data_IF_861358467087
#
_entry.id   IF_861358467087
#
_cell.length_a   1.000
_cell.length_b   1.000
_cell.length_c   1.000
_cell.angle_alpha   90.00
_cell.angle_beta   90.00
_cell.angle_gamma   90.00
#
_symmetry.space_group_name_H-M   'P 1'
#
loop_
_entity.id
_entity.type
_entity.pdbx_description
1 polymer ?
#
# COMPACT_ATOMS: atom_id res chain seq x y z
N UNK A 1 -18.24 -14.97 3.32
CA UNK A 1 -16.86 -14.46 3.96
C UNK A 1 -17.24 -12.84 3.91
N UNK A 2 -17.27 -12.36 5.56
CA UNK A 2 -17.22 -11.08 6.04
C UNK A 2 -16.02 -10.96 6.84
N UNK A 3 -14.66 -10.52 6.45
CA UNK A 3 -13.78 -9.83 7.13
C UNK A 3 -14.41 -9.06 7.97
N UNK A 4 -14.73 -9.26 9.24
CA UNK A 4 -15.09 -7.95 10.54
C UNK A 4 -13.42 -8.25 10.59
N UNK A 5 -13.08 -7.17 10.85
CA UNK A 5 -12.38 -6.67 11.80
C UNK A 5 -12.16 -5.27 12.44
N UNK A 6 -13.35 -5.27 13.73
CA UNK A 6 -13.25 -4.55 14.56
C UNK A 6 -12.58 -4.96 16.29
N UNK A 7 -11.39 -4.51 16.30
CA UNK A 7 -10.59 -4.56 17.44
C UNK A 7 -9.06 -3.59 17.71
N UNK A 8 -9.95 -2.82 18.05
CA UNK A 8 -8.50 -1.80 18.52
C UNK A 8 -7.65 -1.66 19.48
N UNK A 9 -6.60 -2.83 19.70
CA UNK A 9 -5.49 -2.79 20.80
C UNK A 9 -4.41 -2.40 20.11
N UNK A 10 -3.77 -1.30 20.05
CA UNK A 10 -1.99 -0.93 19.96
C UNK A 10 -1.54 -1.69 18.55
N UNK A 11 -2.33 -1.30 17.06
CA UNK A 11 -1.94 -1.59 16.21
C UNK A 11 -1.36 -0.76 15.42
N UNK A 12 -0.63 -0.55 15.00
CA UNK A 12 0.43 0.10 14.27
C UNK A 12 -0.35 0.17 13.11
N UNK A 13 -1.04 1.53 12.70
CA UNK A 13 -1.99 1.56 11.56
C UNK A 13 -1.67 1.15 10.35
N UNK A 14 -1.99 -0.15 9.71
CA UNK A 14 -1.52 -0.46 8.78
C UNK A 14 -2.55 0.43 7.48
N UNK A 15 -2.18 1.30 7.33
CA UNK A 15 -2.04 2.32 6.60
C UNK A 15 -1.94 1.14 5.00
N UNK A 16 -3.40 1.26 4.44
CA UNK A 16 -3.30 0.48 2.90
C UNK A 16 -2.94 1.50 1.80
N UNK A 17 -2.61 1.01 0.89
CA UNK A 17 -2.73 1.76 -0.35
C UNK A 17 -3.30 3.23 -0.69
N UNK A 18 -4.98 3.24 -0.52
CA UNK A 18 -5.92 4.38 -0.61
C UNK A 18 -5.43 4.64 0.46
N UNK A 19 -5.10 5.12 1.61
CA UNK A 19 -4.86 5.56 2.67
C UNK A 19 -3.69 6.41 2.27
N UNK A 20 -2.92 5.72 2.19
CA UNK A 20 -1.36 6.71 1.71
C UNK A 20 -1.58 7.29 0.44
N UNK A 21 -2.15 7.06 -0.57
CA UNK A 21 -2.55 7.67 -1.71
C UNK A 21 -3.25 9.09 -1.37
N UNK A 22 -4.25 8.96 -0.46
CA UNK A 22 -5.08 10.09 0.25
C UNK A 22 -4.04 11.33 0.46
N UNK A 23 -3.20 10.98 1.21
CA UNK A 23 -2.28 11.81 1.65
C UNK A 23 -0.95 12.84 0.37
N UNK A 24 -1.09 14.11 0.85
CA UNK A 24 -0.38 14.59 -0.10
C UNK A 24 1.18 14.00 -0.32
N UNK A 25 1.67 14.04 -1.63
CA UNK A 25 2.65 13.19 -2.23
C UNK A 25 2.98 11.63 -1.70
N UNK A 26 1.24 11.41 -1.04
CA UNK A 26 1.20 9.44 -0.83
C UNK A 26 1.67 8.55 -2.21
N UNK A 27 1.15 9.02 -3.70
CA UNK A 27 1.32 8.42 -4.92
C UNK A 27 3.04 8.45 -5.19
N UNK A 28 3.75 9.43 -5.22
CA UNK A 28 5.39 9.65 -4.96
C UNK A 28 5.71 8.56 -3.79
N UNK A 29 5.10 8.15 -2.29
CA UNK A 29 5.93 7.65 -1.96
C UNK A 29 5.58 6.19 -2.29
N UNK A 30 4.33 5.90 -2.86
CA UNK A 30 4.23 4.04 -3.21
C UNK A 30 5.32 4.09 -4.05
N UNK A 31 5.17 5.04 -5.26
CA UNK A 31 6.72 5.09 -6.28
C UNK A 31 7.82 4.24 -5.41
N UNK A 32 7.93 5.43 -4.57
CA UNK A 32 9.55 5.15 -4.11
C UNK A 32 9.64 3.17 -3.31
N UNK A 33 8.76 3.28 -2.67
CA UNK A 33 8.81 2.25 -2.09
C UNK A 33 8.56 0.80 -2.94
N UNK A 34 7.87 0.83 -4.13
CA UNK A 34 7.73 0.02 -5.36
C UNK A 34 9.26 -0.35 -5.26
N UNK A 35 9.79 1.12 -6.10
CA UNK A 35 11.13 0.91 -6.60
C UNK A 35 12.21 0.39 -5.55
N UNK A 36 11.80 0.69 -3.94
CA UNK A 36 12.71 0.19 -3.41
C UNK A 36 12.71 -1.59 -2.94
N UNK A 37 11.55 -2.01 -3.40
CA UNK A 37 11.18 -3.47 -2.83
C UNK A 37 11.64 -4.22 -4.18
N UNK A 38 11.96 -3.75 -4.82
CA UNK A 38 12.32 -4.26 -6.50
C UNK A 38 13.51 -4.26 -6.20
N UNK A 39 14.45 -3.39 -5.98
CA UNK A 39 15.48 -3.15 -5.76
C UNK A 39 16.17 -4.38 -4.61
N UNK A 40 15.26 -4.63 -3.81
CA UNK A 40 15.83 -5.34 -2.58
C UNK A 40 15.55 -6.68 -3.17
N UNK A 41 14.45 -6.73 -4.58
CA UNK A 41 14.03 -8.29 -4.78
C UNK A 41 12.87 -8.62 -4.11
N UNK A 42 12.42 -7.96 -3.24
CA UNK A 42 11.07 -8.21 -3.73
C UNK A 42 9.75 -8.19 -4.16
N UNK A 43 9.75 -8.59 -4.97
CA UNK A 43 9.09 -8.66 -6.44
C UNK A 43 7.46 -8.46 -6.02
N UNK A 44 6.84 -9.50 -5.77
CA UNK A 44 5.88 -9.83 -4.72
C UNK A 44 5.33 -8.96 -4.12
N UNK A 45 5.85 -8.18 -3.21
CA UNK A 45 5.32 -6.78 -2.25
C UNK A 45 5.21 -5.70 -3.52
N UNK A 46 6.22 -5.29 -4.36
CA UNK A 46 6.03 -4.40 -5.41
C UNK A 46 4.97 -4.51 -6.11
N UNK A 47 4.59 -5.90 -6.51
CA UNK A 47 3.47 -6.00 -7.68
C UNK A 47 2.11 -6.05 -6.76
N UNK A 48 1.73 -6.28 -5.52
CA UNK A 48 1.27 -5.93 -4.81
C UNK A 48 0.51 -4.61 -4.58
N UNK A 49 1.48 -3.60 -4.30
CA UNK A 49 1.20 -2.20 -4.34
C UNK A 49 0.69 -1.60 -5.77
N UNK A 50 1.53 -1.74 -6.94
CA UNK A 50 0.98 -2.05 -8.28
C UNK A 50 -0.19 -1.99 -8.36
N UNK A 51 -0.56 -3.40 -8.15
CA UNK A 51 -2.11 -3.41 -8.69
C UNK A 51 -2.91 -3.04 -7.66
N UNK A 52 -3.06 -2.86 -6.69
CA UNK A 52 -3.72 -2.16 -5.67
C UNK A 52 -3.87 -0.32 -5.99
N UNK A 53 -2.82 0.04 -6.88
CA UNK A 53 -2.53 1.43 -6.97
C UNK A 53 -3.45 1.32 -8.52
N UNK A 54 -3.37 0.62 -9.45
CA UNK A 54 -4.27 0.40 -10.53
C UNK A 54 -5.38 -0.12 -10.35
N UNK A 55 -5.53 -0.74 -9.46
CA UNK A 55 -7.06 -1.03 -8.87
C UNK A 55 -8.05 0.05 -8.95
N UNK A 56 -7.16 1.38 -7.91
CA UNK A 56 -7.68 2.79 -7.22
C UNK A 56 -7.79 3.64 -8.21
N UNK A 57 -7.35 3.54 -9.75
CA UNK A 57 -7.09 4.08 -10.73
C UNK A 57 -5.61 5.77 -10.29
N UNK A 58 -4.87 5.45 -9.24
CA UNK A 58 -3.57 6.36 -9.53
C UNK A 58 -2.78 5.84 -10.23
N UNK A 59 -2.75 7.48 -10.64
CA UNK A 59 -1.55 7.19 -12.06
C UNK A 59 -0.87 8.27 -11.72
#
# INVERSE_FOLDING_TARGET
MAYEKSGMHRSQRRLSVADIAAQPGGIEALHRRVHELRSSGIDFAANAIEREMAALNLR
#
